data_IF_821163935872
#
_entry.id   IF_821163935872
#
_cell.length_a   1.000
_cell.length_b   1.000
_cell.length_c   1.000
_cell.angle_alpha   90.00
_cell.angle_beta   90.00
_cell.angle_gamma   90.00
#
_symmetry.space_group_name_H-M   'P 1'
#
loop_
_entity.id
_entity.type
_entity.pdbx_description
1 polymer ?
#
# COMPACT_ATOMS: atom_id res chain seq x y z
N UNK A 1 -28.02 -2.13 2.32
CA UNK A 1 -26.60 -2.84 1.72
C UNK A 1 -25.89 -2.07 1.16
N UNK A 2 -25.00 -0.41 1.67
CA UNK A 2 -24.63 -0.11 0.97
C UNK A 2 -22.98 -0.17 1.62
N UNK A 3 -22.93 -0.99 2.74
CA UNK A 3 -21.36 -1.62 3.66
C UNK A 3 -20.71 -2.48 2.87
N UNK A 4 -21.57 -3.47 1.95
CA UNK A 4 -20.66 -4.28 1.30
C UNK A 4 -19.76 -3.68 0.46
N UNK A 5 -20.45 -2.55 -0.73
CA UNK A 5 -19.64 -2.22 -2.12
C UNK A 5 -18.45 -0.85 -1.19
N UNK A 6 -18.35 -1.00 -0.24
CA UNK A 6 -17.59 -0.13 0.49
C UNK A 6 -16.26 -0.99 0.91
N UNK A 7 -16.88 -2.24 1.26
CA UNK A 7 -15.84 -3.49 1.35
C UNK A 7 -15.06 -3.94 0.29
N UNK A 8 -15.70 -3.66 -0.71
CA UNK A 8 -14.99 -4.36 -2.17
C UNK A 8 -14.61 -3.56 -2.67
N UNK A 9 -14.66 -2.10 -2.63
CA UNK A 9 -13.97 -1.18 -3.67
C UNK A 9 -12.60 -0.86 -2.27
N UNK A 10 -12.13 -1.28 -1.32
CA UNK A 10 -11.65 -1.13 -0.64
C UNK A 10 -10.71 -2.50 -0.64
N UNK A 11 -11.21 -3.34 -0.44
CA UNK A 11 -10.52 -4.79 -0.83
C UNK A 11 -9.38 -4.78 -2.15
N UNK A 12 -10.37 -3.90 -3.31
CA UNK A 12 -9.95 -3.99 -4.59
C UNK A 12 -8.78 -3.19 -4.56
N UNK A 13 -9.20 -1.95 -3.92
CA UNK A 13 -7.51 -0.79 -3.61
C UNK A 13 -6.39 -1.26 -2.71
N UNK A 14 -6.86 -2.29 -1.99
CA UNK A 14 -5.86 -2.88 -1.06
C UNK A 14 -4.79 -4.19 -2.04
N UNK A 15 -5.47 -4.50 -3.05
CA UNK A 15 -4.99 -5.73 -4.06
C UNK A 15 -4.22 -5.18 -5.17
N UNK A 16 -4.55 -3.43 -5.33
CA UNK A 16 -3.97 -2.89 -5.98
C UNK A 16 -1.83 -2.30 -5.60
N UNK A 17 -1.78 -2.43 -4.61
CA UNK A 17 -0.44 -1.95 -4.29
C UNK A 17 0.68 -3.51 -4.62
N UNK A 18 0.32 -4.81 -4.02
CA UNK A 18 0.94 -5.70 -5.03
C UNK A 18 0.84 -6.02 -6.30
N UNK A 19 0.08 -5.20 -6.77
CA UNK A 19 0.24 -5.52 -8.43
C UNK A 19 0.95 -4.59 -8.90
N UNK A 20 0.59 -3.22 -8.37
CA UNK A 20 1.82 -1.78 -9.18
C UNK A 20 3.28 -2.64 -8.18
N UNK A 21 3.64 -3.14 -7.43
CA UNK A 21 4.90 -3.50 -7.03
C UNK A 21 5.32 -4.25 -7.86
N UNK A 22 4.53 -5.41 -8.52
CA UNK A 22 4.80 -6.19 -9.28
C UNK A 22 4.99 -6.21 -11.08
N UNK A 23 4.58 -4.74 -11.05
CA UNK A 23 4.43 -3.90 -12.28
C UNK A 23 5.49 -2.78 -12.10
N UNK A 24 6.09 -2.66 -11.27
CA UNK A 24 7.38 -1.99 -10.87
C UNK A 24 9.01 -3.22 -10.62
N UNK A 25 8.93 -4.20 -11.00
CA UNK A 25 9.55 -5.40 -10.81
C UNK A 25 9.91 -5.84 -9.45
N UNK A 26 9.37 -5.60 -8.52
CA UNK A 26 9.31 -5.77 -7.30
C UNK A 26 8.64 -7.89 -6.97
N UNK A 27 9.23 -8.66 -6.80
CA UNK A 27 8.72 -9.78 -6.50
C UNK A 27 7.91 -10.11 -5.52
N UNK A 28 7.03 -9.73 -5.82
CA UNK A 28 5.49 -9.94 -4.81
C UNK A 28 5.09 -11.39 -4.98
N UNK A 29 5.20 -12.15 -4.00
CA UNK A 29 5.02 -13.53 -4.39
C UNK A 29 3.59 -13.92 -3.32
N UNK A 30 2.94 -14.98 -3.29
CA UNK A 30 1.25 -15.12 -2.76
C UNK A 30 1.26 -14.87 -1.40
N UNK A 31 2.62 -15.79 -1.32
CA UNK A 31 2.32 -15.67 0.95
C UNK A 31 2.79 -14.46 1.26
N UNK A 32 3.49 -13.10 0.39
CA UNK A 32 3.95 -12.12 1.14
C UNK A 32 2.11 -11.50 0.71
N UNK A 33 1.85 -11.40 -0.22
CA UNK A 33 0.68 -10.77 -0.70
C UNK A 33 -0.48 -11.51 0.69
N UNK A 34 -0.69 -12.08 0.78
CA UNK A 34 -1.29 -12.56 2.27
C UNK A 34 -0.61 -12.23 3.36
N UNK A 35 -0.12 -12.18 3.80
CA UNK A 35 1.02 -11.58 5.09
C UNK A 35 0.58 -10.19 4.93
N UNK A 36 0.73 -9.12 3.67
CA UNK A 36 0.57 -7.74 3.50
C UNK A 36 -1.34 -7.92 3.47
N UNK A 37 -2.07 -8.43 3.35
CA UNK A 37 -3.26 -8.71 3.57
C UNK A 37 -4.13 -8.46 5.12
N UNK A 38 -3.24 -9.41 5.89
CA UNK A 38 -3.83 -9.86 7.40
C UNK A 38 -2.91 -8.79 8.31
N UNK A 39 -1.79 -7.83 7.85
CA UNK A 39 -1.36 -6.98 8.47
C UNK A 39 -1.66 -5.75 8.11
N UNK A 40 -2.40 -5.78 7.15
CA UNK A 40 -3.46 -4.35 6.70
C UNK A 40 -5.06 -4.83 7.21
N UNK A 41 -5.33 -6.06 7.59
CA UNK A 41 -6.75 -6.21 8.40
C UNK A 41 -6.12 -5.15 10.05
N UNK A 42 -4.86 -5.56 10.71
CA UNK A 42 -5.27 -5.46 11.80
C UNK A 42 -4.68 -3.72 12.21
N UNK A 43 -4.56 -2.86 10.86
CA UNK A 43 -4.30 -1.45 11.11
C UNK A 43 -5.43 -0.65 10.97
N UNK A 44 -5.16 0.73 11.82
CA UNK A 44 -6.37 1.98 11.28
C UNK A 44 -5.56 2.25 9.79
N UNK A 45 -6.41 2.18 8.45
CA UNK A 45 -6.27 2.47 7.69
C UNK A 45 -6.62 4.36 7.13
N UNK A 46 -6.82 4.77 8.07
CA UNK A 46 -6.99 6.42 8.14
C UNK A 46 -5.34 6.96 8.53
N UNK A 47 -4.19 6.49 9.34
CA UNK A 47 -3.37 7.02 8.85
C UNK A 47 -2.43 6.01 8.17
N UNK A 48 -1.54 7.18 7.17
CA UNK A 48 -0.56 6.40 5.89
C UNK A 48 0.46 5.63 6.56
N UNK A 49 0.99 6.50 7.82
CA UNK A 49 2.18 6.24 8.58
C UNK A 49 2.00 4.80 8.97
N UNK A 50 1.21 3.91 9.51
CA UNK A 50 0.95 2.92 10.07
C UNK A 50 0.79 1.65 8.85
N UNK A 51 -0.48 2.31 7.84
CA UNK A 51 -0.30 1.05 6.31
C UNK A 51 1.42 1.27 5.67
N UNK A 52 2.17 2.21 5.95
CA UNK A 52 3.41 1.86 5.08
C UNK A 52 3.91 1.79 5.95
N UNK A 53 4.76 1.70 7.47
CA UNK A 53 5.10 0.31 7.95
C UNK A 53 5.02 -0.61 7.98
N UNK A 54 3.50 -1.19 8.40
CA UNK A 54 2.68 -2.54 7.98
C UNK A 54 3.27 -3.22 6.81
N UNK A 55 2.73 -2.27 5.64
CA UNK A 55 3.23 -2.66 3.89
C UNK A 55 4.30 -3.14 4.04
N UNK A 56 5.44 -2.33 4.34
CA UNK A 56 7.09 -2.07 4.21
C UNK A 56 7.17 -3.82 4.66
N UNK A 57 6.94 -3.71 6.58
CA UNK A 57 7.46 -5.09 6.93
C UNK A 57 7.13 -6.23 6.36
N UNK A 58 5.85 -6.15 5.25
CA UNK A 58 5.36 -7.59 5.33
C UNK A 58 6.12 -7.26 3.42
N UNK A 59 6.21 -6.34 2.94
CA UNK A 59 6.47 -6.56 1.00
C UNK A 59 7.99 -6.47 1.08
N UNK A 60 8.79 -6.02 2.00
CA UNK A 60 10.17 -5.59 1.59
C UNK A 60 10.90 -6.85 2.53
N UNK A 61 11.27 -7.23 2.11
CA UNK A 61 13.08 -8.23 2.86
C UNK A 61 14.39 -8.06 2.04
N UNK A 62 14.69 -6.92 1.08
CA UNK A 62 15.62 -6.83 1.07
C UNK A 62 15.87 -5.38 0.83
N UNK A 63 16.81 -4.73 0.79
CA UNK A 63 17.13 -3.16 0.88
C UNK A 63 17.13 -2.87 -0.39
N UNK A 64 17.18 -3.18 -1.68
CA UNK A 64 16.89 -3.22 -2.97
C UNK A 64 15.37 -2.96 -3.17
N UNK A 65 14.93 -3.95 -2.05
CA UNK A 65 13.39 -3.24 -2.44
C UNK A 65 12.50 -2.27 -1.81
N UNK A 66 13.32 -1.51 -1.23
CA UNK A 66 13.20 -0.47 -0.31
C UNK A 66 12.98 0.66 -1.68
N UNK A 67 13.68 1.45 -2.15
CA UNK A 67 13.08 2.23 -2.72
C UNK A 67 12.05 2.38 -3.79
N UNK A 68 12.23 1.13 -4.71
CA UNK A 68 10.67 0.82 -5.83
C UNK A 68 9.54 0.83 -4.40
N UNK A 69 9.69 -0.09 -3.51
CA UNK A 69 8.75 -0.11 -2.45
C UNK A 69 7.80 1.52 -1.99
N UNK A 70 9.03 2.36 -1.77
CA UNK A 70 8.31 3.71 -1.45
C UNK A 70 7.92 4.60 -2.51
N UNK A 71 8.39 4.12 -3.52
CA UNK A 71 7.87 5.41 -4.77
C UNK A 71 6.58 5.11 -5.18
N UNK A 72 6.03 3.79 -4.92
CA UNK A 72 4.85 2.51 -5.29
C UNK A 72 3.85 3.26 -4.34
N UNK A 73 4.65 3.00 -3.16
CA UNK A 73 3.47 3.40 -2.30
C UNK A 73 3.23 4.81 -2.36
N UNK A 74 3.71 5.97 -2.69
CA UNK A 74 3.20 7.37 -2.78
C UNK A 74 1.93 7.42 -3.72
N UNK A 75 2.59 6.50 -5.21
CA UNK A 75 1.64 6.48 -5.71
C UNK A 75 0.15 6.27 -5.74
N UNK A 76 0.55 4.72 -5.11
CA UNK A 76 -0.85 4.51 -4.01
C UNK A 76 -1.81 5.20 -3.69
N UNK A 77 -0.75 5.74 -2.57
CA UNK A 77 -1.32 6.89 -1.82
C UNK A 77 -2.33 7.86 -2.10
N UNK A 78 -1.75 8.27 -3.49
CA UNK A 78 -2.09 9.32 -3.72
C UNK A 78 -3.67 8.85 -4.92
N UNK A 79 -3.67 8.15 -5.38
CA UNK A 79 -4.01 7.23 -5.64
C UNK A 79 -5.87 6.93 -5.14
N UNK A 80 -5.24 6.53 -3.92
CA UNK A 80 -6.50 5.92 -2.75
C UNK A 80 -7.24 7.22 -2.52
N UNK A 81 -6.10 8.51 -2.47
CA UNK A 81 -6.68 9.50 -1.86
C UNK A 81 -7.73 10.61 -2.92
N UNK A 82 -7.52 10.21 -4.00
CA UNK A 82 -8.45 11.02 -5.01
C UNK A 82 -7.81 11.48 -5.67
N UNK A 83 -6.36 11.38 -6.05
CA UNK A 83 -5.75 12.24 -7.07
C UNK A 83 -4.83 13.87 -7.08
N UNK A 84 -4.93 14.58 -5.80
CA UNK A 84 -4.11 15.36 -5.61
C UNK A 84 -2.90 14.96 -4.98
N UNK A 85 -2.07 15.19 -5.81
CA UNK A 85 -0.03 15.26 -5.57
C UNK A 85 0.02 16.79 -4.81
N UNK A 86 -0.55 16.87 -3.69
CA UNK A 86 -0.41 17.38 -2.07
C UNK A 86 1.30 17.04 -2.05
N UNK A 87 2.61 17.46 -2.65
CA UNK A 87 3.94 17.04 -2.40
C UNK A 87 3.67 17.97 -1.12
N UNK A 88 4.35 17.12 -0.19
CA UNK A 88 4.80 17.17 0.91
C UNK A 88 5.95 18.25 0.99
N UNK A 89 5.17 19.80 0.94
CA UNK A 89 6.28 20.27 2.16
C UNK A 89 7.26 19.53 3.14
N UNK A 90 8.16 19.67 3.11
CA UNK A 90 9.36 19.14 4.44
C UNK A 90 9.15 20.46 5.56
N UNK A 91 8.00 20.34 6.26
CA UNK A 91 8.31 21.14 7.60
C UNK A 91 9.74 21.44 8.33
N UNK A 92 10.62 22.14 7.75
CA UNK A 92 11.72 22.27 8.81
C UNK A 92 11.50 23.26 9.73
#
# INVERSE_FOLDING_TARGET
MSRELGDDRVARNLLMLPRLLRRAGVHVNAERARVYLQSIAEIDLERPDDMRAASRAALVSRQSDLAPFETTFDLFWSLLRGGSLSSPVPSQ
#
